data_IF_807264112484
#
_entry.id   IF_807264112484
#
_cell.length_a   1.000
_cell.length_b   1.000
_cell.length_c   1.000
_cell.angle_alpha   90.00
_cell.angle_beta   90.00
_cell.angle_gamma   90.00
#
_symmetry.space_group_name_H-M   'P 1'
#
loop_
_entity.id
_entity.type
_entity.pdbx_description
1 polymer ?
#
# COMPACT_ATOMS: atom_id res chain seq x y z
N UNK A 1 -56.96 9.63 22.07
CA UNK A 1 -56.12 9.15 21.42
C UNK A 1 -55.65 8.14 21.16
N UNK A 2 -55.39 7.67 19.40
CA UNK A 2 -55.15 6.95 18.85
C UNK A 2 -53.88 6.74 19.21
N UNK A 3 -53.31 5.27 19.69
CA UNK A 3 -51.90 4.27 20.39
C UNK A 3 -51.49 4.02 18.69
N UNK A 4 -50.58 4.25 18.24
CA UNK A 4 -49.70 3.76 17.05
C UNK A 4 -49.35 2.59 17.81
N UNK A 5 -49.68 1.53 17.26
CA UNK A 5 -49.33 -0.63 18.02
C UNK A 5 -47.97 -0.17 17.02
N UNK A 6 -46.56 -0.17 18.14
CA UNK A 6 -45.43 -0.11 17.55
C UNK A 6 -45.25 -1.51 17.04
N UNK A 7 -45.13 -2.33 15.39
CA UNK A 7 -44.97 -3.30 15.29
C UNK A 7 -43.82 -3.97 15.77
N UNK A 8 -43.41 -4.90 16.55
CA UNK A 8 -42.27 -5.74 16.67
C UNK A 8 -41.67 -6.46 15.29
N UNK A 9 -40.12 -6.39 14.99
CA UNK A 9 -39.35 -7.36 13.82
C UNK A 9 -39.76 -8.85 14.23
N UNK A 10 -39.71 -9.74 13.04
CA UNK A 10 -40.28 -11.04 13.54
C UNK A 10 -38.60 -11.72 14.00
N UNK A 11 -38.88 -12.99 14.10
CA UNK A 11 -37.56 -13.17 14.09
C UNK A 11 -37.15 -14.62 13.11
N UNK A 12 -38.43 -14.68 12.36
CA UNK A 12 -37.87 -15.30 10.60
C UNK A 12 -37.28 -13.81 9.60
N UNK A 13 -37.83 -12.58 9.78
CA UNK A 13 -37.23 -11.64 9.25
C UNK A 13 -35.48 -11.30 9.47
N UNK A 14 -35.35 -11.38 10.74
CA UNK A 14 -34.25 -11.17 11.57
C UNK A 14 -33.30 -12.19 10.86
N UNK A 15 -33.79 -13.61 10.98
CA UNK A 15 -32.71 -15.23 10.11
C UNK A 15 -32.70 -14.63 8.91
N UNK A 16 -33.85 -14.19 7.79
CA UNK A 16 -33.65 -13.70 6.33
C UNK A 16 -32.37 -12.68 6.07
N UNK A 17 -32.42 -11.95 6.69
CA UNK A 17 -31.62 -10.75 7.10
C UNK A 17 -30.15 -11.06 7.23
N UNK A 18 -29.52 -12.05 8.05
CA UNK A 18 -27.81 -12.35 8.50
C UNK A 18 -27.99 -13.47 7.37
N UNK A 19 -28.45 -13.96 7.15
CA UNK A 19 -28.01 -15.00 5.71
C UNK A 19 -27.86 -14.40 4.76
N UNK A 20 -28.69 -13.21 4.01
CA UNK A 20 -28.03 -12.58 2.96
C UNK A 20 -26.99 -11.97 3.37
N UNK A 21 -27.06 -11.14 3.86
CA UNK A 21 -25.71 -10.43 4.69
C UNK A 21 -24.59 -11.05 4.97
N UNK A 22 -24.69 -12.41 5.30
CA UNK A 22 -23.43 -13.42 5.63
C UNK A 22 -22.98 -14.05 4.24
N UNK A 23 -24.24 -14.26 3.48
CA UNK A 23 -24.00 -14.51 1.48
C UNK A 23 -22.79 -13.52 0.61
N UNK A 24 -23.27 -12.16 1.20
CA UNK A 24 -23.02 -11.01 0.55
C UNK A 24 -21.63 -10.56 1.37
N UNK A 25 -21.21 -11.03 2.29
CA UNK A 25 -20.13 -10.46 3.48
C UNK A 25 -19.31 -11.63 2.71
N UNK A 26 -19.42 -12.82 2.57
CA UNK A 26 -18.65 -13.96 2.20
C UNK A 26 -17.94 -13.99 0.87
N UNK A 27 -18.52 -13.56 -0.45
CA UNK A 27 -17.92 -13.09 -1.45
C UNK A 27 -17.44 -11.47 -1.21
N UNK A 28 -17.63 -10.72 -0.61
CA UNK A 28 -16.79 -9.54 -0.51
C UNK A 28 -15.66 -9.90 -0.39
N UNK A 29 -15.36 -10.05 1.12
CA UNK A 29 -14.12 -10.33 1.51
C UNK A 29 -12.82 -10.59 0.63
N UNK A 30 -12.58 -11.41 -0.08
CA UNK A 30 -11.72 -12.44 -0.55
C UNK A 30 -11.53 -11.04 -1.95
N UNK A 31 -12.38 -10.42 -2.27
CA UNK A 31 -12.05 -9.44 -3.43
C UNK A 31 -11.61 -7.94 -2.75
N UNK A 32 -12.02 -7.64 -1.57
CA UNK A 32 -11.33 -6.48 -1.00
C UNK A 32 -10.08 -6.64 -0.62
N UNK A 33 -9.60 -8.07 -0.09
CA UNK A 33 -8.44 -8.21 -0.31
C UNK A 33 -7.41 -7.79 -1.51
N UNK A 34 -7.36 -8.64 -2.20
CA UNK A 34 -7.42 -8.87 -3.40
C UNK A 34 -6.66 -7.25 -3.83
N UNK A 35 -7.89 -6.56 -3.65
CA UNK A 35 -7.98 -4.84 -4.00
C UNK A 35 -6.91 -4.15 -3.00
N UNK A 36 -6.93 -4.31 -1.76
CA UNK A 36 -6.18 -4.45 -0.79
C UNK A 36 -4.66 -4.48 -1.34
N UNK A 37 -3.84 -5.59 -1.57
CA UNK A 37 -2.76 -5.87 -2.02
C UNK A 37 -2.43 -4.92 -3.20
N UNK A 38 -3.40 -5.14 -4.33
CA UNK A 38 -3.44 -4.48 -5.36
C UNK A 38 -2.48 -3.07 -5.59
N UNK A 39 -3.28 -2.39 -4.53
CA UNK A 39 -2.93 -0.71 -4.15
C UNK A 39 -1.80 -0.96 -3.15
N UNK A 40 -1.23 -1.54 -2.48
CA UNK A 40 -0.06 -1.60 -1.84
C UNK A 40 1.08 -2.19 -2.82
N UNK A 41 0.72 -2.66 -3.56
CA UNK A 41 1.84 -3.15 -4.60
C UNK A 41 2.22 -1.71 -5.19
N UNK A 42 1.07 -1.43 -5.87
CA UNK A 42 1.07 0.15 -6.88
C UNK A 42 1.52 1.32 -6.07
N UNK A 43 1.21 1.32 -4.25
CA UNK A 43 2.26 2.43 -3.75
C UNK A 43 3.69 2.05 -3.59
N UNK A 44 3.61 0.58 -3.11
CA UNK A 44 5.42 0.44 -2.98
C UNK A 44 6.03 0.90 -4.09
N UNK A 45 5.21 0.67 -5.71
CA UNK A 45 6.13 0.83 -6.85
C UNK A 45 6.03 2.21 -7.15
N UNK A 46 5.50 3.02 -6.41
CA UNK A 46 5.31 4.70 -6.71
C UNK A 46 6.99 5.22 -5.77
N UNK A 47 6.50 4.84 -4.48
CA UNK A 47 7.75 4.78 -3.77
C UNK A 47 8.91 4.75 -4.13
N UNK A 48 9.21 3.24 -4.84
CA UNK A 48 10.37 2.78 -5.49
C UNK A 48 10.79 4.22 -6.53
N UNK A 49 9.87 4.22 -7.58
CA UNK A 49 10.27 5.14 -8.18
C UNK A 49 10.42 6.66 -7.84
N UNK A 50 9.82 7.23 -6.79
CA UNK A 50 10.17 8.46 -6.40
C UNK A 50 12.10 8.16 -5.57
N UNK A 51 11.79 7.27 -5.31
CA UNK A 51 13.24 7.10 -4.67
C UNK A 51 14.62 6.63 -5.92
N UNK A 52 14.07 6.51 -6.67
CA UNK A 52 15.47 6.29 -8.13
C UNK A 52 15.37 8.12 -8.36
N UNK A 53 14.59 8.41 -8.66
CA UNK A 53 14.18 9.98 -9.57
C UNK A 53 15.20 10.27 -8.15
N UNK A 54 14.98 10.47 -6.83
CA UNK A 54 15.89 11.37 -6.16
C UNK A 54 17.19 10.76 -6.15
N UNK A 55 17.41 9.70 -6.51
CA UNK A 55 19.07 8.91 -6.66
C UNK A 55 19.56 9.58 -8.04
N UNK A 56 18.86 9.50 -8.84
CA UNK A 56 19.53 10.00 -10.40
C UNK A 56 19.51 11.78 -9.94
N UNK A 57 18.62 12.40 -9.37
CA UNK A 57 18.77 13.67 -9.23
C UNK A 57 20.31 14.07 -7.97
N UNK A 58 20.10 13.60 -7.04
CA UNK A 58 21.79 13.36 -6.26
C UNK A 58 22.93 12.93 -7.15
N UNK A 59 22.69 11.89 -8.05
CA UNK A 59 23.73 11.42 -8.47
C UNK A 59 24.43 12.55 -9.57
N UNK A 60 23.47 13.44 -10.13
CA UNK A 60 23.59 14.14 -11.15
C UNK A 60 23.99 15.31 -11.22
N UNK A 61 23.53 16.00 -9.67
CA UNK A 61 23.71 17.44 -8.83
C UNK A 61 25.46 17.18 -7.94
N UNK A 62 26.01 15.65 -7.60
CA UNK A 62 26.89 15.83 -6.96
C UNK A 62 27.93 14.94 -7.84
N UNK A 63 27.95 14.33 -9.00
CA UNK A 63 28.69 13.56 -9.71
C UNK A 63 28.92 12.46 -9.43
N UNK A 64 28.27 11.70 -8.62
CA UNK A 64 28.75 10.19 -8.10
C UNK A 64 27.30 9.40 -8.88
N UNK A 65 28.14 8.06 -8.69
CA UNK A 65 27.70 6.80 -9.44
C UNK A 65 26.53 6.08 -7.98
N UNK A 66 26.41 6.64 -6.98
CA UNK A 66 26.06 5.90 -5.95
C UNK A 66 25.50 6.81 -4.87
N UNK A 67 24.29 6.40 -4.05
CA UNK A 67 23.33 7.48 -3.10
C UNK A 67 23.20 6.47 -2.38
N UNK A 68 23.38 7.23 -0.89
CA UNK A 68 22.77 6.34 0.11
C UNK A 68 21.26 7.05 0.56
N UNK A 69 20.80 5.92 1.09
CA UNK A 69 19.30 6.63 1.67
C UNK A 69 18.75 7.61 2.56
N UNK A 70 19.87 7.72 3.18
CA UNK A 70 19.89 8.80 4.05
C UNK A 70 20.20 9.89 3.14
N UNK A 71 21.10 10.31 1.84
CA UNK A 71 20.64 11.65 1.37
C UNK A 71 19.97 11.73 0.56
N UNK A 72 19.15 10.54 0.11
CA UNK A 72 17.90 10.71 -1.03
C UNK A 72 16.54 11.57 0.19
N UNK A 73 16.16 10.85 1.67
CA UNK A 73 15.02 10.80 2.09
C UNK A 73 15.52 11.59 3.47
N UNK A 74 14.57 12.66 3.89
CA UNK A 74 14.70 13.53 4.81
C UNK A 74 13.91 14.97 4.81
N UNK A 75 13.44 15.66 6.06
CA UNK A 75 13.08 17.19 5.79
C UNK A 75 13.67 17.79 4.69
N UNK A 76 15.18 17.99 4.49
CA UNK A 76 15.81 18.72 3.57
C UNK A 76 15.86 18.08 2.52
N UNK A 77 15.53 16.75 2.39
CA UNK A 77 16.30 15.97 0.91
C UNK A 77 15.30 16.24 -0.26
N UNK A 78 15.45 15.02 -1.27
CA UNK A 78 14.44 14.98 -2.28
C UNK A 78 13.20 14.49 -2.64
N UNK A 79 13.52 13.60 -1.15
CA UNK A 79 12.01 12.87 -0.69
C UNK A 79 11.79 13.32 0.68
N UNK A 80 10.39 13.72 1.36
CA UNK A 80 10.55 14.44 2.52
C UNK A 80 10.30 12.99 3.42
N UNK A 81 9.28 12.04 3.24
CA UNK A 81 9.27 10.95 3.99
C UNK A 81 8.73 9.64 3.09
N UNK A 82 8.82 8.45 2.89
CA UNK A 82 8.57 7.65 2.20
C UNK A 82 7.50 6.75 3.51
N UNK A 83 6.48 6.61 3.23
CA UNK A 83 5.09 5.82 3.85
C UNK A 83 5.26 4.48 3.49
N UNK A 84 5.21 3.78 4.38
CA UNK A 84 5.15 2.40 4.77
C UNK A 84 3.96 1.88 4.62
N UNK A 85 3.27 0.97 3.55
CA UNK A 85 2.29 0.55 3.21
C UNK A 85 2.05 -0.76 3.28
N UNK A 86 2.71 -1.80 3.44
CA UNK A 86 2.50 -3.42 3.65
C UNK A 86 3.83 -3.92 4.35
N UNK A 87 4.29 -2.98 5.87
CA UNK A 87 5.88 -3.49 6.72
C UNK A 87 7.03 -4.02 5.31
N UNK A 88 7.30 -3.24 4.14
CA UNK A 88 7.65 -3.59 2.92
C UNK A 88 8.97 -2.44 3.96
N UNK A 89 10.95 -3.16 2.95
CA UNK A 89 11.83 -2.40 3.26
C UNK A 89 12.66 -2.23 1.61
N UNK A 90 13.09 -0.53 1.94
CA UNK A 90 13.37 -0.51 1.15
C UNK A 90 15.36 -0.79 0.91
N UNK A 91 15.88 -0.43 -0.10
CA UNK A 91 17.19 -0.67 0.06
C UNK A 91 17.87 0.71 0.70
N UNK A 92 19.02 0.41 1.32
CA UNK A 92 19.84 1.56 1.82
C UNK A 92 20.61 2.15 0.84
N UNK A 93 21.12 1.70 -0.27
CA UNK A 93 21.75 2.17 -1.24
C UNK A 93 21.38 2.08 -2.93
N UNK A 94 21.66 3.11 -3.81
CA UNK A 94 21.10 2.95 -5.15
C UNK A 94 22.69 3.22 -5.71
N UNK A 95 22.49 2.58 -6.85
CA UNK A 95 23.51 2.85 -7.78
C UNK A 95 22.83 2.83 -9.09
N UNK A 96 23.53 3.61 -9.79
CA UNK A 96 22.80 4.33 -11.59
C UNK A 96 23.02 2.68 -12.27
N UNK A 97 22.23 2.88 -13.45
CA UNK A 97 21.84 1.65 -14.03
C UNK A 97 21.28 0.41 -13.03
N UNK A 98 21.44 -0.01 -11.75
CA UNK A 98 20.55 -1.15 -10.90
C UNK A 98 19.84 -1.29 -10.18
N UNK A 99 18.37 -1.67 -10.84
CA UNK A 99 16.61 -1.60 -10.57
C UNK A 99 16.91 -1.86 -9.20
N UNK A 100 15.92 -0.77 -8.22
CA UNK A 100 15.52 -1.00 -6.63
C UNK A 100 14.35 -1.99 -6.66
N UNK A 101 15.31 -3.07 -5.61
CA UNK A 101 14.41 -4.49 -5.29
C UNK A 101 14.21 -4.27 -4.02
N UNK A 102 12.26 -4.23 -3.33
CA UNK A 102 12.13 -3.42 -2.69
C UNK A 102 10.85 -4.88 -1.86
N UNK A 103 12.14 -5.11 -0.31
CA UNK A 103 11.76 -6.30 -0.18
C UNK A 103 10.28 -6.61 1.39
N UNK A 104 9.29 -7.57 1.27
CA UNK A 104 8.44 -7.55 2.45
C UNK A 104 6.94 -6.89 1.95
N UNK A 105 6.40 -7.04 0.41
CA UNK A 105 5.32 -6.75 0.29
C UNK A 105 4.22 -7.67 1.52
N UNK A 106 3.66 -7.30 1.98
CA UNK A 106 2.50 -8.06 2.66
C UNK A 106 3.53 -9.21 3.27
N UNK A 107 5.21 -9.40 3.37
CA UNK A 107 5.57 -10.44 4.21
C UNK A 107 6.42 -11.52 3.58
N UNK A 108 6.57 -11.36 2.10
CA UNK A 108 6.24 -12.29 1.27
C UNK A 108 6.64 -12.35 -0.39
N UNK A 109 6.87 -10.97 -0.59
CA UNK A 109 7.01 -10.81 -2.10
C UNK A 109 7.90 -9.58 -2.22
N UNK A 110 8.85 -9.90 -3.33
CA UNK A 110 9.94 -8.56 -3.59
C UNK A 110 9.13 -7.78 -5.30
N UNK A 111 9.22 -6.79 -5.16
CA UNK A 111 9.12 -5.93 -6.53
C UNK A 111 10.30 -5.62 -6.52
N UNK A 112 10.45 -5.53 -8.09
CA UNK A 112 11.46 -4.36 -8.30
C UNK A 112 11.18 -3.41 -9.41
N UNK A 113 11.56 -2.70 -9.35
CA UNK A 113 11.72 -1.37 -10.32
C UNK A 113 13.15 -1.42 -10.87
N UNK A 114 12.86 -1.63 -12.07
CA UNK A 114 14.05 -1.22 -13.16
C UNK A 114 14.37 0.23 -13.18
N UNK A 115 15.34 0.88 -13.73
CA UNK A 115 15.81 1.93 -14.06
C UNK A 115 16.92 1.90 -15.14
#
# INVERSE_FOLDING_TARGET
MKRFATKGFTLVEIMIVVVIIGLLAAMAIPGFQKVRLASQDKAVLNNARQLAAAADQYMMENGVGYAEYADLVGATNYVKDIRIVANETYPTGYTAGSGITVLGVAGSRTITYGF
#
